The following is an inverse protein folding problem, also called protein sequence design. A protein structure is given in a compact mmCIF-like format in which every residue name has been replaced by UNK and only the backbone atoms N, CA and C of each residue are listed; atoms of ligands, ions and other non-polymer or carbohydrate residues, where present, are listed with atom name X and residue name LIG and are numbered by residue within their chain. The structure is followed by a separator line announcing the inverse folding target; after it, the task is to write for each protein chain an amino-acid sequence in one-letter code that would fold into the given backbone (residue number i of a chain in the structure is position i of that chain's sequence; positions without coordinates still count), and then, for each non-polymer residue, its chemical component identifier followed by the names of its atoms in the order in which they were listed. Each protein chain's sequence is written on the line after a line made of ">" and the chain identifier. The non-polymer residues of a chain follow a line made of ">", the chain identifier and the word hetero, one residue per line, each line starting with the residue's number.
data_IF_630964141235
#
_entry.id   IF_630964141235
#
_cell.length_a   1.000
_cell.length_b   1.000
_cell.length_c   1.000
_cell.angle_alpha   90.00
_cell.angle_beta   90.00
_cell.angle_gamma   90.00
#
_symmetry.space_group_name_H-M   'P 1'
#
loop_
_entity.id
_entity.type
_entity.pdbx_description
1 polymer ?
#
# COMPACT_ATOMS: atom_id res chain seq x y z
N UNK A 1 2.32 0.33 -8.30
CA UNK A 1 3.28 1.77 -8.22
C UNK A 1 4.74 2.11 -7.38
N UNK A 2 5.23 2.27 -8.26
CA UNK A 2 7.05 2.42 -7.78
C UNK A 2 7.04 3.72 -7.24
N UNK A 3 8.28 3.77 -6.25
CA UNK A 3 8.65 5.16 -5.35
C UNK A 3 10.40 4.45 -4.94
N UNK A 4 10.75 6.00 -5.54
CA UNK A 4 11.61 6.18 -4.52
C UNK A 4 11.92 6.76 -3.23
N UNK A 5 12.30 6.07 -2.00
CA UNK A 5 12.48 6.33 -0.85
C UNK A 5 13.69 7.31 -0.76
N UNK A 6 13.30 7.96 0.73
CA UNK A 6 14.18 9.36 0.64
C UNK A 6 14.73 9.21 2.13
N UNK A 7 14.16 8.69 2.71
CA UNK A 7 14.34 8.18 4.94
C UNK A 7 14.31 6.90 4.94
N UNK A 8 15.03 6.29 4.08
CA UNK A 8 15.03 4.70 4.49
C UNK A 8 15.30 4.41 6.07
N UNK A 9 15.60 4.90 7.01
CA UNK A 9 16.08 4.85 8.05
C UNK A 9 14.74 5.00 8.92
N UNK A 10 14.23 5.59 8.05
CA UNK A 10 12.53 5.24 9.25
C UNK A 10 11.62 4.19 9.09
N UNK A 11 12.19 2.94 7.50
CA UNK A 11 11.61 1.59 7.73
C UNK A 11 12.37 0.76 8.61
N UNK A 12 12.07 0.14 9.57
CA UNK A 12 12.29 -0.49 10.45
C UNK A 12 11.04 -1.64 10.89
N UNK A 13 11.54 -3.00 10.66
CA UNK A 13 9.91 -4.07 11.34
C UNK A 13 9.68 -3.68 12.67
N UNK A 14 8.89 -4.16 13.02
CA UNK A 14 7.78 -4.22 14.31
C UNK A 14 7.99 -2.82 14.71
N UNK A 15 8.11 -1.88 14.04
CA UNK A 15 8.03 -0.18 14.41
C UNK A 15 6.60 0.37 13.68
N UNK A 16 6.35 2.04 13.77
CA UNK A 16 5.35 1.91 12.99
C UNK A 16 6.17 3.48 12.08
N UNK A 17 5.81 3.61 10.98
CA UNK A 17 6.05 4.33 10.08
C UNK A 17 5.10 6.03 10.46
N UNK A 18 6.23 6.89 10.03
CA UNK A 18 5.23 8.04 10.67
C UNK A 18 4.58 8.17 12.11
N UNK A 19 4.77 7.09 13.17
CA UNK A 19 3.67 7.08 14.26
C UNK A 19 2.70 6.16 13.77
N UNK A 20 2.31 5.98 12.83
CA UNK A 20 0.89 5.29 12.46
C UNK A 20 1.06 4.03 11.76
N UNK A 21 1.37 3.84 10.77
CA UNK A 21 1.44 2.54 9.73
C UNK A 21 2.25 1.20 10.81
N UNK A 22 1.99 0.43 10.86
CA UNK A 22 2.37 -1.26 11.35
C UNK A 22 3.79 -1.45 10.47
N UNK A 23 4.63 -1.29 10.89
CA UNK A 23 5.36 -2.14 9.37
C UNK A 23 5.77 -3.46 10.05
N UNK A 24 6.07 -4.59 9.69
CA UNK A 24 6.92 -5.51 9.88
C UNK A 24 7.97 -6.43 8.40
N UNK A 25 8.80 -7.18 8.79
CA UNK A 25 9.89 -7.55 8.20
C UNK A 25 8.65 -9.17 6.99
N UNK A 26 9.06 -9.35 5.62
CA UNK A 26 9.15 -9.94 4.58
C UNK A 26 10.20 -10.65 4.07
N UNK A 27 10.76 -12.16 5.01
CA UNK A 27 11.59 -12.78 4.58
C UNK A 27 11.46 -13.94 3.17
N UNK A 28 10.02 -13.90 2.73
CA UNK A 28 9.62 -14.20 1.75
C UNK A 28 9.95 -14.09 0.70
N UNK A 29 9.83 -12.71 0.44
CA UNK A 29 10.48 -11.91 -0.63
C UNK A 29 11.67 -11.57 -0.70
N UNK A 30 13.00 -11.82 -1.65
CA UNK A 30 14.03 -11.46 -2.01
C UNK A 30 14.76 -10.23 -2.80
N UNK A 31 15.35 -9.43 -2.40
CA UNK A 31 15.62 -9.09 -0.96
C UNK A 31 14.40 -8.96 -0.13
N UNK A 32 14.90 -9.05 0.97
CA UNK A 32 14.10 -8.73 2.64
C UNK A 32 13.09 -7.38 2.14
N UNK A 33 11.84 -7.49 2.32
CA UNK A 33 11.24 -6.03 2.26
C UNK A 33 10.51 -5.53 3.99
N UNK A 34 9.97 -4.39 3.91
CA UNK A 34 9.58 -3.96 5.23
C UNK A 34 8.27 -3.79 4.48
N UNK A 35 7.31 -4.44 5.13
CA UNK A 35 6.35 -4.21 4.65
C UNK A 35 5.03 -3.81 5.16
N UNK A 36 3.70 -2.60 5.04
CA UNK A 36 2.62 -2.50 5.67
C UNK A 36 1.32 -3.08 4.85
N UNK A 37 0.76 -3.78 5.47
CA UNK A 37 -0.38 -3.95 5.38
C UNK A 37 -2.23 -4.17 5.42
N UNK A 38 -2.88 -3.38 4.34
CA UNK A 38 -4.50 -3.45 5.56
C UNK A 38 -5.32 -3.75 4.11
N UNK A 39 -6.66 -4.64 5.06
CA UNK A 39 -7.63 -5.29 4.09
C UNK A 39 -9.15 -4.34 4.59
N UNK A 40 -9.95 -4.62 3.70
CA UNK A 40 -11.03 -3.63 3.63
C UNK A 40 -12.01 -5.11 3.42
N UNK A 41 -13.60 -4.61 4.03
CA UNK A 41 -14.54 -5.30 3.44
C UNK A 41 -15.17 -5.96 4.77
N UNK A 42 -16.57 -6.55 4.21
CA UNK A 42 -17.01 -6.94 5.62
C UNK A 42 -17.22 -8.63 5.87
N UNK A 43 -17.31 -8.66 6.62
CA UNK A 43 -17.28 -10.02 7.58
C UNK A 43 -17.54 -11.33 6.14
N UNK A 44 -18.75 -10.68 5.81
CA UNK A 44 -18.64 -11.71 4.23
C UNK A 44 -17.71 -11.50 3.11
N UNK A 45 -17.44 -10.51 2.80
CA UNK A 45 -16.51 -10.84 2.02
C UNK A 45 -14.36 -11.16 2.12
N UNK A 46 -14.69 -11.62 3.70
CA UNK A 46 -13.75 -12.35 4.36
C UNK A 46 -14.02 -13.70 4.46
N UNK A 47 -15.34 -14.00 4.30
CA UNK A 47 -15.32 -15.43 3.99
C UNK A 47 -15.85 -16.18 3.01
N UNK A 48 -15.92 -15.34 1.91
CA UNK A 48 -16.18 -15.17 0.19
C UNK A 48 -14.76 -14.96 -0.26
N UNK A 49 -13.23 -14.76 0.21
CA UNK A 49 -12.25 -13.78 -0.09
C UNK A 49 -12.47 -12.71 -1.03
N UNK A 50 -13.75 -11.70 -1.29
CA UNK A 50 -13.64 -10.99 -2.04
C UNK A 50 -12.97 -9.56 -1.52
N UNK A 51 -12.49 -9.44 -0.82
CA UNK A 51 -11.89 -8.60 0.23
C UNK A 51 -10.71 -8.04 -0.80
N UNK A 52 -10.97 -6.59 -0.65
CA UNK A 52 -9.95 -5.82 -1.29
C UNK A 52 -8.62 -5.64 -0.10
N UNK A 53 -7.02 -5.76 -0.59
CA UNK A 53 -6.07 -5.28 0.35
C UNK A 53 -5.49 -3.94 -0.23
N UNK A 54 -4.98 -3.35 0.52
CA UNK A 54 -3.82 -2.65 0.25
C UNK A 54 -2.27 -3.08 0.68
N UNK A 55 -1.71 -2.82 -0.13
CA UNK A 55 0.09 -3.33 0.71
C UNK A 55 0.96 -2.44 -0.03
N UNK A 56 2.22 -2.34 0.82
CA UNK A 56 3.05 -1.81 0.18
C UNK A 56 4.51 -2.59 0.81
N UNK A 57 5.49 -2.53 -0.25
CA UNK A 57 6.70 -3.05 0.55
C UNK A 57 8.35 -2.12 0.21
N UNK A 58 8.96 -1.66 0.87
CA UNK A 58 10.22 -1.20 1.13
C UNK A 58 11.38 -2.48 0.75
N UNK A 59 11.87 -2.28 -1.04
CA UNK A 59 12.70 -3.45 -0.65
C UNK A 59 14.36 -2.22 -0.11
N UNK A 60 15.09 -3.39 0.94
CA UNK A 60 16.13 -2.32 1.30
C UNK A 60 17.48 -2.55 0.80
N UNK A 61 17.49 -3.10 -0.43
CA UNK A 61 18.89 -2.78 -1.45
C UNK A 61 18.84 -1.67 -2.08
N UNK A 62 17.64 -1.69 -2.87
CA UNK A 62 17.72 -0.70 -3.85
C UNK A 62 16.77 0.72 -3.99
N UNK A 63 16.37 0.73 -2.51
CA UNK A 63 15.81 1.30 -2.20
C UNK A 63 13.80 2.06 -2.88
N UNK A 64 13.78 1.63 -3.56
CA UNK A 64 12.27 1.12 -3.50
C UNK A 64 11.12 0.70 -3.00
N UNK A 65 9.92 1.87 -2.79
CA UNK A 65 8.83 1.57 -1.96
C UNK A 65 7.66 0.99 -2.85
N UNK A 66 7.29 -0.41 -3.65
CA UNK A 66 6.16 -0.56 -4.31
C UNK A 66 4.70 -0.27 -3.49
N UNK A 67 3.68 -0.06 -4.13
CA UNK A 67 2.48 0.08 -3.59
C UNK A 67 1.56 -0.41 -4.73
N UNK A 68 0.65 -1.22 -4.09
CA UNK A 68 -0.13 -2.06 -4.85
C UNK A 68 -1.86 -2.16 -4.10
N UNK A 69 -2.82 -2.39 -4.67
CA UNK A 69 -3.76 -2.37 -4.09
C UNK A 69 -4.40 -3.47 -4.77
N UNK A 70 -4.92 -5.07 -4.36
CA UNK A 70 -5.69 -5.94 -4.79
C UNK A 70 -7.17 -6.62 -4.14
N UNK A 71 -7.80 -6.84 -5.15
CA UNK A 71 -8.78 -7.28 -5.11
C UNK A 71 -9.13 -9.10 -4.90
N UNK A 72 -10.30 -9.30 -4.91
CA UNK A 72 -10.50 -11.29 -4.25
C UNK A 72 -9.33 -11.84 -3.93
N UNK A 73 -9.47 -11.14 -2.01
CA UNK A 73 -8.58 -12.08 -1.24
C UNK A 73 -6.69 -11.44 -1.89
N UNK A 74 -6.49 -10.52 -2.77
CA UNK A 74 -4.99 -10.48 -3.38
C UNK A 74 -4.83 -10.88 -4.33
N UNK A 75 -5.77 -12.08 -5.18
CA UNK A 75 -5.03 -12.80 -6.10
C UNK A 75 -4.98 -11.50 -7.67
N UNK A 76 -6.29 -10.22 -7.60
CA UNK A 76 -5.77 -9.26 -8.42
C UNK A 76 -5.50 -8.26 -8.26
N UNK A 77 -4.38 -7.27 -8.53
CA UNK A 77 -3.90 -5.86 -8.64
C UNK A 77 -5.07 -5.59 -9.60
N UNK A 78 -5.39 -4.08 -8.95
CA UNK A 78 -6.22 -2.97 -9.68
C UNK A 78 -5.32 -1.78 -10.21
N UNK A 79 -5.81 -1.07 -11.17
CA UNK A 79 -4.89 0.29 -11.75
C UNK A 79 -5.78 1.12 -10.51
N UNK A 80 -6.28 2.57 -10.49
CA UNK A 80 -6.51 3.40 -10.81
C UNK A 80 -6.19 4.77 -10.43
N UNK A 81 -6.54 5.89 -11.05
CA UNK A 81 -6.20 7.57 -10.56
C UNK A 81 -7.55 7.77 -9.30
N UNK A 82 -6.94 9.27 -8.92
CA UNK A 82 -7.98 9.85 -7.92
C UNK A 82 -9.54 10.03 -8.95
N UNK A 83 -9.10 10.67 -10.40
CA UNK A 83 -10.61 10.58 -10.70
C UNK A 83 -11.36 9.06 -10.04
N UNK A 84 -10.87 8.59 -10.99
CA UNK A 84 -11.66 6.88 -10.70
C UNK A 84 -12.35 6.97 -9.14
N UNK A 85 -12.44 7.85 -7.93
CA UNK A 85 -13.00 8.20 -6.81
C UNK A 85 -14.47 8.70 -6.66
N UNK A 86 -14.61 9.89 -8.07
CA UNK A 86 -15.76 10.67 -8.56
C UNK A 86 -16.46 9.74 -9.20
N UNK A 87 -16.68 8.31 -9.52
CA UNK A 87 -17.37 7.58 -9.85
C UNK A 87 -18.69 7.24 -8.79
N UNK A 88 -19.60 7.50 -9.12
CA UNK A 88 -20.84 7.45 -8.02
C UNK A 88 -21.30 5.84 -7.69
N UNK A 89 -20.91 5.15 -8.84
CA UNK A 89 -21.37 3.49 -8.60
C UNK A 89 -19.81 3.13 -8.61
N UNK A 90 -18.89 3.26 -7.95
CA UNK A 90 -17.64 2.76 -7.23
C UNK A 90 -18.11 1.99 -6.21
N UNK A 91 -17.60 0.56 -5.78
CA UNK A 91 -18.49 -0.31 -4.97
C UNK A 91 -17.65 0.55 -3.46
N UNK A 92 -17.89 0.32 -1.97
CA UNK A 92 -18.00 0.87 -0.98
C UNK A 92 -16.20 0.63 -0.97
N UNK A 93 -16.20 -1.03 -0.96
CA UNK A 93 -14.57 -1.89 -0.64
C UNK A 93 -13.88 -1.04 -1.56
N UNK A 94 -13.40 -0.92 -3.07
CA UNK A 94 -12.93 -0.06 -3.68
C UNK A 94 -12.46 0.97 -3.47
N UNK A 95 -13.48 2.14 -3.00
CA UNK A 95 -13.19 3.52 -2.63
C UNK A 95 -12.25 3.47 -1.71
N UNK A 96 -12.90 2.64 -0.46
CA UNK A 96 -11.71 2.36 1.02
C UNK A 96 -10.44 2.27 0.29
N UNK A 97 -10.21 1.23 -0.26
CA UNK A 97 -8.95 0.71 -0.75
C UNK A 97 -8.11 1.89 -1.18
N UNK A 98 -8.89 2.52 -2.18
CA UNK A 98 -8.36 3.98 -2.97
C UNK A 98 -8.12 5.07 -2.23
N UNK A 99 -8.69 5.34 -1.24
CA UNK A 99 -8.90 6.37 -0.51
C UNK A 99 -7.65 6.17 0.73
N UNK A 100 -7.65 5.22 0.95
CA UNK A 100 -6.42 4.38 1.80
C UNK A 100 -4.96 4.46 1.40
N UNK A 101 -5.24 4.17 -0.41
CA UNK A 101 -3.98 4.06 -1.11
C UNK A 101 -3.25 5.74 -1.04
N UNK A 102 -3.97 6.47 -1.42
CA UNK A 102 -4.05 7.59 -1.61
C UNK A 102 -3.62 8.54 -0.51
N UNK A 103 -3.96 8.35 0.54
CA UNK A 103 -3.97 8.78 1.71
C UNK A 103 -2.97 8.47 2.42
N UNK A 104 -1.85 7.36 2.19
CA UNK A 104 -0.68 6.85 2.63
C UNK A 104 0.33 7.21 2.19
N UNK A 105 0.23 7.46 0.59
CA UNK A 105 1.44 8.04 -0.13
C UNK A 105 1.54 9.67 0.03
N UNK A 106 0.30 10.30 0.00
CA UNK A 106 0.03 12.12 0.49
C UNK A 106 1.07 11.97 1.94
N UNK A 107 0.36 11.15 2.89
CA UNK A 107 1.16 11.20 4.46
C UNK A 107 2.41 11.18 3.91
N UNK A 108 3.19 10.14 3.12
CA UNK A 108 4.57 9.66 2.85
C UNK A 108 5.22 11.15 1.90
N UNK A 109 4.36 11.29 1.10
CA UNK A 109 4.92 12.80 0.52
C UNK A 109 5.31 14.01 1.14
N UNK A 110 3.82 14.30 2.03
CA UNK A 110 4.39 15.56 2.97
C UNK A 110 5.28 15.45 3.60
N UNK A 111 5.99 14.45 4.56
CA UNK A 111 6.41 13.92 5.55
C UNK A 111 8.03 13.47 4.92
N UNK A 112 7.84 14.26 3.43
CA UNK A 112 9.22 13.53 2.53
C UNK A 112 10.10 12.38 2.59
N UNK A 113 9.22 11.14 2.70
CA UNK A 113 9.70 9.97 2.81
C UNK A 113 10.37 9.40 1.61
N UNK A 114 9.32 9.65 0.91
CA UNK A 114 9.35 9.15 -0.85
C UNK A 114 9.06 10.19 -1.69
N UNK A 115 10.26 10.38 -2.90
CA UNK A 115 9.68 11.18 -3.70
C UNK A 115 8.52 10.98 -4.92
N UNK A 116 8.43 11.31 -6.08
CA UNK A 116 7.84 10.87 -7.53
C UNK A 116 7.97 9.32 -7.63
N UNK A 117 7.02 9.08 -8.42
CA UNK A 117 6.67 7.80 -8.95
C UNK A 117 7.75 7.44 -10.00
N UNK A 118 8.67 6.62 -10.12
CA UNK A 118 9.61 6.12 -10.57
C UNK A 118 8.88 5.24 -11.65
N UNK A 119 9.00 6.28 -12.79
CA UNK A 119 8.90 5.06 -14.00
C UNK A 119 9.83 4.14 -14.79
N UNK A 120 9.10 2.98 -15.20
CA UNK A 120 9.80 1.84 -15.45
C UNK A 120 9.74 1.87 -16.61
#
# INVERSE_FOLDING_TARGET
>A
MIYKVLKSELFIPETKLLGKYKLWGNRALNPIHICHSKTFGTKEDFEYMSFNSFWCGFNIENFTLEIICNSYGGMCGFEFTREHLENPDLSKIDRDCMEYYFKFIDDLKENGVIEKEVEE
#
